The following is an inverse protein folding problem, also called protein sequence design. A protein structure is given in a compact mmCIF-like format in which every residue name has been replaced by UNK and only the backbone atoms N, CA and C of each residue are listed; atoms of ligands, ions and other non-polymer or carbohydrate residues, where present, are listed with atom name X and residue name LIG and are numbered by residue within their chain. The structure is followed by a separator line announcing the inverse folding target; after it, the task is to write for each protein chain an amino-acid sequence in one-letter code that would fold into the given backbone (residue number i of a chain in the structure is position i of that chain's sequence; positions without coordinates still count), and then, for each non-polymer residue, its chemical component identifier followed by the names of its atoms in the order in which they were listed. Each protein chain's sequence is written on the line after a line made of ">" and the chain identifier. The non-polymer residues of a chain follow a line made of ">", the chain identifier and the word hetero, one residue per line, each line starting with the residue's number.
data_IF_675720340024
#
_entry.id   IF_675720340024
#
_cell.length_a   1.000
_cell.length_b   1.000
_cell.length_c   1.000
_cell.angle_alpha   90.00
_cell.angle_beta   90.00
_cell.angle_gamma   90.00
#
_symmetry.space_group_name_H-M   'P 1'
#
loop_
_entity.id
_entity.type
_entity.pdbx_description
1 polymer ?
#
# COMPACT_ATOMS: atom_id res chain seq x y z
N UNK A 1 6.56 60.91 21.99
CA UNK A 1 7.64 60.43 23.54
C UNK A 1 6.91 59.01 23.91
N UNK A 2 6.37 58.81 23.23
CA UNK A 2 6.89 56.77 22.97
C UNK A 2 7.39 56.09 24.02
N UNK A 3 7.05 54.96 24.32
CA UNK A 3 7.17 54.20 24.26
C UNK A 3 6.08 52.89 24.30
N UNK A 4 5.49 51.48 23.76
CA UNK A 4 6.53 50.97 22.91
C UNK A 4 6.06 49.44 23.59
N UNK A 5 4.73 49.46 22.49
CA UNK A 5 3.70 48.52 22.15
C UNK A 5 4.86 47.34 21.69
N UNK A 6 4.36 45.29 21.79
CA UNK A 6 4.92 44.82 21.19
C UNK A 6 5.34 44.62 20.07
N UNK A 7 5.84 44.47 18.88
CA UNK A 7 6.01 44.11 17.87
C UNK A 7 5.98 43.24 17.59
N UNK A 8 5.06 42.06 16.92
CA UNK A 8 4.36 41.30 16.05
C UNK A 8 5.80 41.48 14.67
N UNK A 9 6.85 40.70 14.73
CA UNK A 9 7.43 40.74 13.36
C UNK A 9 6.46 39.79 12.55
N UNK A 10 5.75 41.21 11.40
CA UNK A 10 4.80 40.23 10.25
C UNK A 10 5.90 40.62 8.82
N UNK A 11 6.21 39.28 8.41
CA UNK A 11 6.91 38.84 7.10
C UNK A 11 5.60 38.38 6.52
N UNK A 12 4.96 39.74 5.74
CA UNK A 12 4.05 39.53 4.67
C UNK A 12 4.73 39.72 3.54
N UNK A 13 4.99 39.04 2.73
CA UNK A 13 4.95 38.98 1.03
C UNK A 13 4.07 39.20 0.58
N UNK A 14 3.74 40.19 -0.64
CA UNK A 14 1.86 40.17 -1.89
C UNK A 14 3.37 39.83 -2.89
N UNK A 15 2.36 39.13 -4.12
CA UNK A 15 2.29 38.86 -5.51
C UNK A 15 1.17 38.95 -6.03
N UNK A 16 0.99 39.73 -6.79
CA UNK A 16 -0.22 39.73 -7.93
C UNK A 16 -0.67 38.75 -8.56
N UNK A 17 -1.57 38.15 -8.92
CA UNK A 17 -1.82 36.99 -9.25
C UNK A 17 -2.67 37.10 -10.44
N UNK A 18 -2.77 37.42 -11.74
CA UNK A 18 -3.60 37.95 -12.58
C UNK A 18 -4.69 37.04 -13.04
N UNK A 19 -5.98 37.17 -13.52
CA UNK A 19 -7.38 36.38 -13.87
C UNK A 19 -7.41 36.12 -15.14
N UNK A 20 -7.40 35.11 -16.01
CA UNK A 20 -8.27 34.82 -17.65
C UNK A 20 -8.87 34.55 -17.43
N UNK A 21 -10.35 34.53 -18.15
CA UNK A 21 -11.62 33.90 -18.13
C UNK A 21 -11.41 33.23 -19.52
N UNK A 22 -12.19 31.62 -19.23
CA UNK A 22 -12.07 30.81 -19.93
C UNK A 22 -12.96 30.02 -20.03
N UNK A 23 -14.54 30.16 -20.21
CA UNK A 23 -15.76 28.97 -20.47
C UNK A 23 -15.97 28.95 -19.30
N UNK A 24 -16.93 29.28 -18.19
CA UNK A 24 -18.07 28.99 -17.17
C UNK A 24 -17.49 27.95 -16.31
N UNK A 25 -16.01 28.13 -15.60
CA UNK A 25 -15.37 27.61 -14.48
C UNK A 25 -14.32 28.41 -14.18
N UNK A 26 -13.96 28.62 -12.75
CA UNK A 26 -12.96 29.31 -12.02
C UNK A 26 -12.03 28.38 -11.97
N UNK A 27 -10.68 28.15 -12.21
CA UNK A 27 -9.60 27.04 -11.79
C UNK A 27 -9.43 27.70 -10.75
N UNK A 28 -8.97 27.65 -9.54
CA UNK A 28 -7.93 27.77 -8.55
C UNK A 28 -7.07 26.58 -8.36
N UNK A 29 -5.81 27.29 -8.99
CA UNK A 29 -4.40 25.98 -8.85
C UNK A 29 -4.20 27.15 -7.55
N UNK A 30 -3.97 26.61 -6.57
CA UNK A 30 -3.18 27.18 -5.35
C UNK A 30 -4.09 26.46 -3.92
N UNK A 31 -3.20 25.61 -2.73
CA UNK A 31 -3.38 25.35 -1.78
C UNK A 31 -2.47 25.84 -0.94
N UNK A 32 -2.93 27.28 -0.50
CA UNK A 32 -2.19 28.48 0.32
C UNK A 32 -2.07 27.39 1.97
N UNK A 33 -1.50 26.86 2.44
CA UNK A 33 -1.43 26.89 4.15
C UNK A 33 -1.42 28.20 5.14
N UNK A 34 -2.40 28.45 5.18
CA UNK A 34 -2.30 29.61 6.38
C UNK A 34 -2.05 29.15 7.48
N UNK A 35 -1.13 28.78 8.90
CA UNK A 35 -1.27 28.36 9.73
C UNK A 35 -1.07 29.86 10.48
N UNK A 36 -2.53 30.25 11.77
CA UNK A 36 -2.12 30.92 12.89
C UNK A 36 -2.47 30.03 13.78
N UNK A 37 -0.58 30.14 14.70
CA UNK A 37 -0.65 29.63 15.94
C UNK A 37 -1.03 30.78 16.98
N UNK A 38 -1.71 30.07 17.66
CA UNK A 38 -2.42 31.44 18.73
C UNK A 38 -1.79 30.36 19.80
N UNK A 39 -0.33 31.10 20.42
CA UNK A 39 0.31 30.46 21.46
C UNK A 39 0.02 31.34 22.62
N UNK A 40 -0.82 30.48 23.75
CA UNK A 40 -0.95 31.87 24.48
C UNK A 40 0.37 31.65 25.54
N UNK A 41 1.64 32.23 26.08
CA UNK A 41 2.67 31.99 26.87
C UNK A 41 1.60 31.78 28.44
N UNK A 42 2.10 30.27 28.98
CA UNK A 42 2.01 29.73 30.24
C UNK A 42 3.05 29.09 29.98
N UNK A 43 4.16 29.02 31.19
CA UNK A 43 5.19 27.59 31.71
C UNK A 43 4.33 26.75 32.53
N UNK A 44 4.45 25.55 32.33
CA UNK A 44 3.96 24.06 32.88
C UNK A 44 2.90 23.77 32.83
N UNK A 45 1.99 23.28 31.83
CA UNK A 45 1.02 22.05 31.98
C UNK A 45 1.03 21.06 30.54
N UNK A 46 1.46 20.00 30.90
CA UNK A 46 1.19 18.96 30.12
C UNK A 46 -0.60 18.75 29.77
N UNK A 47 -1.29 19.02 28.90
CA UNK A 47 -2.36 18.67 28.42
C UNK A 47 -2.79 18.03 27.08
N UNK A 48 -2.87 17.04 27.08
CA UNK A 48 -3.81 16.24 25.96
C UNK A 48 -4.92 16.70 25.66
N UNK A 49 -5.03 17.37 24.89
CA UNK A 49 -6.14 17.86 24.00
C UNK A 49 -6.83 16.61 22.66
N UNK A 50 -7.49 16.69 23.80
CA UNK A 50 -8.46 15.26 22.95
C UNK A 50 -9.23 16.01 21.97
N UNK A 51 -8.98 15.75 20.23
CA UNK A 51 -10.14 16.38 19.10
C UNK A 51 -11.09 15.07 18.91
N UNK A 52 -12.16 15.87 19.36
CA UNK A 52 -13.41 14.55 18.42
C UNK A 52 -13.94 15.36 17.24
N UNK A 53 -13.51 14.66 16.14
CA UNK A 53 -13.88 15.25 15.13
C UNK A 53 -15.21 14.23 14.82
N UNK A 54 -16.27 14.99 15.10
CA UNK A 54 -17.95 14.69 14.04
C UNK A 54 -17.73 15.36 12.84
N UNK A 55 -17.44 14.19 11.81
CA UNK A 55 -18.18 13.73 10.46
C UNK A 55 -19.43 13.21 10.20
N UNK A 56 -20.43 14.61 9.71
CA UNK A 56 -21.56 14.55 9.84
C UNK A 56 -21.51 14.39 8.28
N UNK A 57 -22.05 13.01 7.51
CA UNK A 57 -22.34 13.09 6.15
C UNK A 57 -23.75 13.42 5.80
N UNK A 58 -24.11 14.44 5.11
CA UNK A 58 -24.94 14.58 4.63
C UNK A 58 -24.50 14.43 3.21
N UNK A 59 -25.13 12.84 2.26
CA UNK A 59 -25.25 12.93 1.01
C UNK A 59 -26.56 13.75 0.54
N UNK A 60 -25.87 14.56 -0.35
CA UNK A 60 -26.65 14.92 -1.66
C UNK A 60 -25.67 14.97 -2.86
N UNK A 61 -26.24 14.21 -3.71
CA UNK A 61 -26.36 13.63 -4.88
C UNK A 61 -25.66 14.97 -5.96
N UNK A 62 -24.71 15.50 -6.45
CA UNK A 62 -24.72 15.29 -7.94
C UNK A 62 -23.15 15.40 -8.53
N UNK A 63 -23.07 14.93 -9.72
CA UNK A 63 -21.66 14.65 -10.49
C UNK A 63 -20.80 15.72 -10.61
N UNK A 64 -19.76 15.50 -10.63
CA UNK A 64 -18.70 15.83 -11.85
C UNK A 64 -16.98 16.46 -11.07
N UNK A 65 -15.96 15.49 -11.53
CA UNK A 65 -14.73 15.98 -11.45
C UNK A 65 -14.23 16.25 -9.97
N UNK A 66 -13.03 15.84 -9.87
CA UNK A 66 -11.40 15.75 -9.73
C UNK A 66 -11.04 14.73 -9.16
N UNK A 67 -10.88 13.78 -10.25
CA UNK A 67 -9.73 12.42 -10.58
C UNK A 67 -8.39 13.56 -10.82
N UNK A 68 -7.61 14.09 -9.60
CA UNK A 68 -6.12 14.86 -9.54
C UNK A 68 -5.45 13.67 -10.28
N UNK A 69 -5.36 13.11 -11.62
CA UNK A 69 -4.28 12.52 -11.95
C UNK A 69 -2.90 13.10 -12.12
N UNK A 70 -1.71 12.31 -11.26
CA UNK A 70 -0.60 13.00 -11.11
C UNK A 70 0.21 12.10 -12.12
N UNK A 71 -0.55 13.15 -13.34
CA UNK A 71 0.11 12.66 -14.54
C UNK A 71 1.73 12.91 -14.69
N UNK A 72 2.86 12.63 -14.43
CA UNK A 72 4.49 13.08 -13.95
C UNK A 72 5.14 11.62 -14.15
N UNK A 73 5.82 11.83 -15.12
CA UNK A 73 7.23 10.76 -15.31
C UNK A 73 6.91 9.38 -15.22
N UNK A 74 6.06 8.66 -16.02
CA UNK A 74 6.16 7.18 -16.16
C UNK A 74 6.24 6.84 -17.58
N UNK A 75 7.06 5.87 -18.26
CA UNK A 75 7.26 5.32 -19.31
C UNK A 75 5.23 5.03 -20.23
N UNK A 76 5.08 5.38 -20.99
CA UNK A 76 4.05 5.20 -21.94
C UNK A 76 3.71 3.49 -21.96
N UNK A 77 4.70 2.46 -21.36
CA UNK A 77 4.40 1.22 -21.91
C UNK A 77 3.99 0.44 -20.64
N UNK A 78 4.12 0.87 -19.35
CA UNK A 78 2.97 0.59 -18.01
C UNK A 78 1.65 0.68 -17.78
N UNK A 79 1.04 -0.64 -18.78
CA UNK A 79 -0.58 -0.31 -18.50
C UNK A 79 -0.97 -0.25 -17.05
N UNK A 80 -1.23 0.41 -16.64
CA UNK A 80 -1.64 0.93 -15.16
C UNK A 80 -3.00 -0.10 -15.11
N UNK A 81 -3.14 -1.13 -14.67
CA UNK A 81 -4.39 -2.22 -14.49
C UNK A 81 -5.11 -1.09 -13.26
N UNK A 82 -6.37 -0.49 -13.31
CA UNK A 82 -7.38 0.06 -12.65
C UNK A 82 -7.31 -0.84 -11.41
N UNK A 83 -6.51 -0.24 -10.38
CA UNK A 83 -6.74 -1.55 -8.88
C UNK A 83 -6.94 0.10 -7.85
N UNK A 84 -7.49 -1.05 -6.92
CA UNK A 84 -8.26 -0.22 -5.79
C UNK A 84 -8.03 -1.42 -4.64
N UNK A 85 -7.85 -0.48 -3.08
CA UNK A 85 -7.72 -1.40 -1.98
C UNK A 85 -9.01 -1.20 -1.22
N UNK A 86 -9.43 -2.46 -0.99
CA UNK A 86 -10.77 -2.03 -0.19
C UNK A 86 -10.36 -3.24 1.05
N UNK A 87 -11.70 -3.18 1.86
CA UNK A 87 -11.69 -4.68 2.80
C UNK A 87 -11.96 -5.88 2.67
N UNK A 88 -11.33 -6.90 2.69
CA UNK A 88 -11.19 -8.17 2.44
C UNK A 88 -11.76 -9.56 3.07
N UNK A 89 -12.32 -9.92 2.65
CA UNK A 89 -12.75 -11.30 3.43
C UNK A 89 -11.85 -12.29 3.77
N UNK A 90 -10.21 -12.39 3.14
CA UNK A 90 -9.31 -13.28 3.08
C UNK A 90 -8.49 -12.89 4.21
N UNK A 91 -8.25 -11.53 4.18
CA UNK A 91 -7.52 -10.73 5.38
C UNK A 91 -7.37 -9.11 5.08
N UNK A 92 -7.51 -8.54 6.49
CA UNK A 92 -7.44 -6.92 6.28
C UNK A 92 -8.12 -5.95 5.23
N UNK A 93 -7.42 -5.56 4.24
CA UNK A 93 -7.38 -5.32 3.26
C UNK A 93 -7.06 -6.27 1.66
N UNK A 94 -7.70 -6.22 1.08
CA UNK A 94 -7.13 -7.13 -0.68
C UNK A 94 -7.21 -5.84 -1.54
N UNK A 95 -6.53 -5.93 -2.52
CA UNK A 95 -6.29 -5.39 -4.01
C UNK A 95 -7.46 -5.97 -4.79
N UNK A 96 -7.91 -5.07 -5.41
CA UNK A 96 -9.22 -5.12 -6.52
C UNK A 96 -8.64 -4.72 -7.93
N UNK A 97 -9.55 -5.37 -8.77
CA UNK A 97 -9.51 -4.79 -10.29
C UNK A 97 -10.48 -3.99 -10.49
N UNK A 98 -10.63 -3.00 -11.30
CA UNK A 98 -12.19 -2.17 -11.79
C UNK A 98 -12.46 -2.56 -13.12
N UNK A 99 -11.30 -2.87 -13.58
CA UNK A 99 -11.32 -3.71 -15.08
C UNK A 99 -11.49 -5.03 -15.39
N UNK A 100 -11.74 -5.40 -16.63
CA UNK A 100 -11.42 -7.04 -16.76
C UNK A 100 -9.94 -7.12 -17.00
N UNK A 101 -9.24 -8.08 -17.06
CA UNK A 101 -8.22 -8.25 -16.98
C UNK A 101 -8.42 -9.97 -17.89
N UNK A 102 -7.24 -9.59 -18.62
CA UNK A 102 -7.13 -10.95 -19.88
C UNK A 102 -6.28 -12.24 -18.92
N UNK A 103 -6.24 -13.43 -19.30
CA UNK A 103 -5.72 -13.60 -19.16
C UNK A 103 -3.73 -14.20 -19.69
N UNK A 104 -2.72 -14.15 -18.88
CA UNK A 104 -1.33 -13.71 -19.01
C UNK A 104 -1.24 -12.39 -19.16
N UNK A 105 -2.09 -11.32 -18.81
CA UNK A 105 -1.73 -9.96 -18.87
C UNK A 105 -1.69 -9.16 -17.38
N UNK A 106 -0.06 -8.56 -17.36
CA UNK A 106 0.70 -8.10 -16.68
C UNK A 106 -0.72 -7.40 -15.44
N UNK A 107 -0.69 -7.51 -14.24
CA UNK A 107 -1.34 -7.06 -13.45
C UNK A 107 -0.95 -6.12 -12.74
N UNK A 108 0.50 -5.89 -12.06
CA UNK A 108 0.62 -5.21 -11.45
C UNK A 108 2.12 -5.87 -11.46
N UNK A 109 3.27 -5.05 -11.35
CA UNK A 109 4.91 -4.99 -10.72
C UNK A 109 4.79 -5.12 -8.98
N UNK A 110 5.48 -6.29 -8.54
CA UNK A 110 5.55 -6.19 -7.55
C UNK A 110 6.85 -5.34 -6.88
N UNK A 111 6.87 -3.83 -6.97
CA UNK A 111 8.35 -2.91 -6.67
C UNK A 111 8.39 -2.82 -5.31
N UNK A 112 9.52 -1.95 -5.22
CA UNK A 112 10.17 -1.38 -4.05
C UNK A 112 11.46 -1.35 -3.77
N UNK A 113 11.61 -0.68 -2.81
CA UNK A 113 13.23 -0.64 -2.52
C UNK A 113 14.11 -2.01 -2.13
N UNK A 114 14.91 -2.39 -2.42
CA UNK A 114 15.68 -3.53 -3.03
C UNK A 114 16.34 -3.60 -2.19
N UNK A 115 16.51 -4.32 -0.90
CA UNK A 115 17.47 -4.48 0.65
C UNK A 115 18.40 -6.06 0.73
N UNK A 116 19.38 -5.87 1.30
CA UNK A 116 19.64 -7.32 1.81
C UNK A 116 18.98 -7.72 2.52
N UNK A 117 19.08 -9.13 2.54
CA UNK A 117 17.77 -9.75 3.35
C UNK A 117 18.70 -9.26 5.01
N UNK A 118 19.39 -9.90 5.13
CA UNK A 118 19.91 -9.25 6.42
C UNK A 118 19.54 -8.16 7.48
N UNK A 119 19.07 -6.96 6.29
CA UNK A 119 18.55 -5.60 6.65
C UNK A 119 17.19 -5.91 6.88
N UNK A 120 16.35 -6.20 5.98
CA UNK A 120 15.26 -6.92 6.65
C UNK A 120 14.56 -7.52 7.24
N UNK A 121 15.03 -8.35 8.08
CA UNK A 121 15.41 -9.79 8.97
C UNK A 121 15.10 -8.50 10.35
N UNK A 122 16.45 -7.40 10.28
CA UNK A 122 16.86 -6.84 11.63
C UNK A 122 15.38 -5.51 11.03
N UNK A 123 14.95 -4.93 10.07
CA UNK A 123 14.24 -4.31 10.04
C UNK A 123 12.54 -4.74 10.42
N UNK A 124 11.75 -5.70 10.46
CA UNK A 124 11.06 -6.37 10.14
C UNK A 124 10.93 -7.60 11.95
N UNK A 125 12.25 -7.66 12.41
CA UNK A 125 12.62 -8.27 13.28
C UNK A 125 11.47 -8.63 14.55
N UNK A 126 10.66 -7.08 14.71
CA UNK A 126 9.83 -6.87 15.33
C UNK A 126 7.93 -6.78 15.07
N UNK A 127 7.74 -6.90 13.49
CA UNK A 127 6.73 -6.63 12.92
C UNK A 127 6.29 -8.51 12.87
N UNK A 128 4.74 -8.02 13.05
CA UNK A 128 3.81 -9.13 12.91
C UNK A 128 3.73 -9.37 11.26
N UNK A 129 3.62 -8.42 10.61
CA UNK A 129 3.21 -8.11 9.40
C UNK A 129 4.33 -7.54 7.95
N UNK A 130 5.13 -8.77 7.01
CA UNK A 130 6.09 -8.11 5.98
C UNK A 130 5.34 -8.31 4.68
N UNK A 131 6.18 -7.46 4.06
CA UNK A 131 5.77 -7.31 2.66
C UNK A 131 7.15 -7.46 1.98
N UNK A 132 7.77 -8.25 1.52
CA UNK A 132 8.90 -8.74 1.64
C UNK A 132 9.02 -9.84 0.27
N UNK A 133 9.43 -9.83 -0.79
CA UNK A 133 9.42 -10.53 -1.89
C UNK A 133 10.95 -10.91 -2.08
N UNK A 134 11.46 -12.25 -1.83
CA UNK A 134 12.71 -12.37 -2.10
C UNK A 134 13.35 -12.85 -3.54
N UNK A 135 14.33 -12.06 -4.18
CA UNK A 135 14.61 -11.98 -5.67
C UNK A 135 15.66 -13.52 -5.39
N UNK A 136 15.54 -14.40 -7.02
CA UNK A 136 15.93 -15.87 -7.41
C UNK A 136 17.21 -16.05 -7.55
N UNK A 137 18.18 -16.49 -6.48
CA UNK A 137 19.21 -16.59 -6.50
C UNK A 137 20.23 -15.50 -5.76
N UNK A 138 19.54 -14.33 -4.99
CA UNK A 138 20.38 -13.85 -4.61
C UNK A 138 19.52 -13.53 -3.58
N UNK A 139 21.08 -12.84 -2.55
CA UNK A 139 20.45 -12.30 -0.67
C UNK A 139 19.39 -11.07 -0.60
N UNK A 140 18.82 -10.89 -2.04
CA UNK A 140 18.15 -9.66 -1.94
C UNK A 140 16.55 -9.81 -2.05
N UNK A 141 16.18 -8.99 -1.17
CA UNK A 141 14.82 -8.77 -1.15
C UNK A 141 14.43 -7.34 -1.64
N UNK A 142 12.90 -7.37 -2.25
CA UNK A 142 11.83 -6.07 -2.14
C UNK A 142 11.09 -5.60 -1.23
N UNK A 143 11.53 -4.57 -0.90
CA UNK A 143 10.40 -4.56 0.05
C UNK A 143 9.26 -3.47 -0.25
N UNK A 144 8.23 -4.14 -0.44
CA UNK A 144 6.24 -3.80 -1.37
C UNK A 144 6.15 -2.62 -0.55
N UNK A 145 5.58 -1.46 -1.98
CA UNK A 145 4.89 -0.46 -1.83
C UNK A 145 3.56 -0.64 -2.68
N UNK A 146 2.61 0.39 -2.21
CA UNK A 146 1.53 0.58 -3.41
C UNK A 146 0.41 -0.70 -3.54
N UNK A 147 0.15 -0.79 -4.78
CA UNK A 147 -0.84 -1.83 -4.75
C UNK A 147 -0.87 -2.95 -4.21
N UNK A 148 0.43 -3.72 -5.01
CA UNK A 148 0.75 -4.74 -5.10
C UNK A 148 1.13 -5.78 -3.90
N UNK A 149 1.33 -5.06 -2.69
CA UNK A 149 1.80 -5.04 -1.45
C UNK A 149 0.00 -5.78 -0.79
N UNK A 150 -0.80 -5.64 -1.32
CA UNK A 150 -2.34 -5.68 -0.90
C UNK A 150 -3.14 -6.67 -1.42
N UNK A 151 -2.10 -7.74 -2.38
CA UNK A 151 -2.61 -8.62 -3.38
C UNK A 151 -2.57 -9.79 -2.24
N UNK A 152 -3.54 -10.43 -1.67
CA UNK A 152 -3.76 -11.65 -0.99
C UNK A 152 -3.40 -12.90 -1.21
N UNK A 153 -3.13 -14.06 -0.36
CA UNK A 153 -2.86 -15.11 -0.07
C UNK A 153 -4.34 -16.00 -0.79
N UNK A 154 -3.98 -16.81 -1.95
CA UNK A 154 -5.08 -18.14 -1.79
C UNK A 154 -4.73 -18.71 -2.31
N UNK A 155 -5.05 -20.53 -1.86
CA UNK A 155 -4.82 -21.75 -2.75
C UNK A 155 -5.18 -21.97 -3.60
N UNK A 156 -6.14 -21.17 -4.31
CA UNK A 156 -7.03 -21.63 -5.75
C UNK A 156 -6.72 -20.02 -6.11
N UNK A 157 -5.32 -19.26 -6.97
CA UNK A 157 -5.33 -18.00 -6.61
C UNK A 157 -5.69 -18.02 -8.19
N UNK A 158 -5.96 -16.67 -8.49
CA UNK A 158 -6.19 -16.08 -9.91
C UNK A 158 -5.04 -15.29 -10.40
N UNK A 159 -4.06 -15.01 -9.69
CA UNK A 159 -3.19 -14.50 -10.35
C UNK A 159 -2.04 -15.53 -10.24
N UNK A 160 -0.36 -15.45 -10.74
CA UNK A 160 0.62 -15.65 -10.18
C UNK A 160 1.97 -14.88 -10.18
N UNK A 161 2.82 -15.00 -9.51
CA UNK A 161 4.10 -14.01 -9.29
C UNK A 161 4.87 -14.81 -10.77
N UNK A 162 5.80 -13.74 -11.74
CA UNK A 162 6.82 -14.53 -12.14
C UNK A 162 7.72 -13.54 -12.38
N UNK A 163 9.27 -13.91 -12.33
CA UNK A 163 10.15 -13.26 -12.24
C UNK A 163 11.14 -12.86 -13.45
N UNK A 164 11.21 -11.69 -14.03
CA UNK A 164 11.92 -11.36 -15.18
C UNK A 164 12.87 -10.69 -14.99
N UNK A 165 14.11 -11.08 -15.61
CA UNK A 165 15.59 -9.26 -15.20
C UNK A 165 15.57 -9.36 -13.96
N UNK A 166 15.27 -10.00 -12.83
CA UNK A 166 15.42 -9.64 -10.98
C UNK A 166 14.44 -8.58 -10.90
N UNK A 167 12.75 -8.47 -11.82
CA UNK A 167 11.60 -7.87 -11.54
C UNK A 167 10.81 -8.57 -11.13
N UNK A 168 9.49 -8.02 -10.16
CA UNK A 168 8.65 -9.59 -10.29
C UNK A 168 7.14 -9.07 -10.89
N UNK A 169 6.84 -9.75 -11.67
CA UNK A 169 5.14 -9.20 -11.87
C UNK A 169 4.11 -10.26 -11.59
N UNK A 170 3.16 -9.54 -11.29
CA UNK A 170 1.93 -10.34 -10.83
C UNK A 170 1.24 -10.62 -12.43
N UNK A 171 0.72 -11.53 -13.12
CA UNK A 171 0.15 -12.10 -14.38
C UNK A 171 -0.88 -12.76 -13.60
N UNK A 172 -2.27 -12.64 -14.68
CA UNK A 172 -3.21 -13.30 -14.17
C UNK A 172 -3.01 -15.04 -14.96
N UNK A 173 -3.70 -15.77 -14.25
CA UNK A 173 -4.08 -16.77 -14.45
C UNK A 173 -5.42 -17.56 -15.39
N UNK A 174 -5.73 -16.51 -15.51
CA UNK A 174 -7.30 -16.79 -16.15
C UNK A 174 -7.50 -15.47 -16.27
N UNK A 175 -8.80 -15.16 -16.81
CA UNK A 175 -9.58 -14.12 -17.48
C UNK A 175 -10.25 -13.79 -16.07
N UNK A 176 -9.88 -12.49 -15.71
CA UNK A 176 -10.48 -11.90 -14.48
C UNK A 176 -11.23 -10.94 -14.42
N UNK A 177 -12.65 -10.47 -14.07
CA UNK A 177 -13.47 -9.78 -13.98
C UNK A 177 -13.73 -8.62 -12.95
N UNK A 178 -14.08 -6.97 -13.63
CA UNK A 178 -14.02 -6.30 -13.09
C UNK A 178 -14.54 -6.72 -11.46
N UNK A 179 -14.07 -6.27 -10.54
CA UNK A 179 -14.46 -5.97 -9.27
C UNK A 179 -14.15 -7.55 -8.58
N UNK A 180 -13.29 -8.50 -9.06
CA UNK A 180 -12.70 -9.31 -8.38
C UNK A 180 -11.32 -9.22 -7.53
N UNK A 181 -11.20 -9.45 -6.46
CA UNK A 181 -10.33 -9.83 -5.87
C UNK A 181 -8.39 -10.39 -6.38
N UNK A 182 -7.69 -9.57 -6.05
CA UNK A 182 -6.55 -10.26 -6.84
C UNK A 182 -6.01 -11.42 -5.84
N UNK A 183 -5.49 -12.46 -5.90
CA UNK A 183 -4.88 -13.59 -5.40
C UNK A 183 -3.58 -14.10 -5.94
N UNK A 184 -2.47 -14.11 -5.03
CA UNK A 184 -1.84 -15.08 -5.50
C UNK A 184 -0.84 -16.40 -4.69
N UNK A 185 -0.43 -17.31 -4.63
CA UNK A 185 0.11 -18.18 -3.88
C UNK A 185 0.97 -17.81 -3.27
N UNK A 186 1.83 -17.13 -2.27
CA UNK A 186 2.57 -16.85 -1.62
C UNK A 186 3.72 -17.80 -1.35
N UNK A 187 4.11 -18.89 -1.32
CA UNK A 187 4.87 -19.90 -1.24
C UNK A 187 5.70 -19.67 -0.59
N UNK A 188 5.45 -18.96 1.09
CA UNK A 188 5.95 -18.76 2.31
C UNK A 188 7.15 -19.77 1.89
N UNK A 189 8.79 -19.25 2.55
CA UNK A 189 9.76 -20.39 3.39
C UNK A 189 10.92 -19.46 3.73
N UNK A 190 11.74 -19.63 4.52
CA UNK A 190 12.72 -19.02 5.39
C UNK A 190 12.14 -18.27 6.07
N UNK A 191 10.78 -18.37 7.05
CA UNK A 191 10.43 -18.12 8.55
C UNK A 191 10.64 -19.15 9.86
N UNK A 192 10.85 -18.16 11.24
CA UNK A 192 11.04 -18.83 11.73
C UNK A 192 10.18 -20.50 12.08
N UNK A 193 11.37 -20.91 12.81
CA UNK A 193 10.34 -23.04 12.74
C UNK A 193 8.87 -22.77 13.69
N UNK A 194 9.00 -22.04 14.51
CA UNK A 194 7.64 -21.64 15.57
C UNK A 194 6.93 -20.74 14.59
N UNK A 195 6.66 -20.20 13.96
CA UNK A 195 5.43 -19.74 12.64
C UNK A 195 5.06 -20.69 12.09
N UNK A 196 3.66 -20.42 12.17
CA UNK A 196 2.57 -21.18 11.80
C UNK A 196 2.02 -20.86 9.98
N UNK A 197 2.16 -19.27 9.89
CA UNK A 197 1.77 -18.93 8.69
C UNK A 197 0.40 -19.61 7.75
N UNK A 198 -0.43 -20.42 8.47
CA UNK A 198 -1.94 -20.48 8.64
C UNK A 198 -2.91 -19.78 7.68
N UNK A 199 -3.53 -20.03 6.84
CA UNK A 199 -4.16 -20.04 5.76
C UNK A 199 -5.69 -20.04 6.04
N UNK A 200 -6.27 -18.73 5.62
CA UNK A 200 -7.16 -18.51 5.80
C UNK A 200 -8.05 -18.09 4.60
N UNK A 201 -7.56 -18.16 3.42
CA UNK A 201 -8.02 -17.89 2.05
C UNK A 201 -9.69 -18.20 1.81
N UNK A 202 -10.41 -19.24 2.17
CA UNK A 202 -11.60 -19.72 1.97
C UNK A 202 -12.13 -20.52 1.02
N UNK A 203 -10.48 -20.70 0.51
CA UNK A 203 -11.10 -21.43 -0.90
C UNK A 203 -11.18 -23.33 -0.79
N UNK A 204 -12.06 -23.98 -1.36
CA UNK A 204 -12.61 -25.40 -1.23
C UNK A 204 -11.17 -26.53 -1.25
N UNK A 205 -9.97 -25.74 -1.70
CA UNK A 205 -8.75 -26.32 -1.98
C UNK A 205 -7.83 -25.74 -0.68
N UNK A 206 -8.30 -25.29 -0.48
CA UNK A 206 -7.35 -25.00 1.39
C UNK A 206 -6.56 -25.52 1.42
N UNK A 207 -4.94 -25.15 1.53
CA UNK A 207 -4.02 -26.51 1.83
C UNK A 207 -3.89 -26.24 3.50
N UNK A 208 -4.48 -25.05 3.77
CA UNK A 208 -4.20 -24.64 5.30
C UNK A 208 -3.26 -23.95 5.91
N UNK A 209 -2.09 -23.74 4.99
CA UNK A 209 -0.99 -23.04 4.76
C UNK A 209 -0.39 -22.51 3.76
N UNK A 210 0.34 -21.02 4.19
CA UNK A 210 0.84 -20.57 3.10
C UNK A 210 2.47 -20.65 2.99
N UNK A 211 3.16 -22.08 3.27
CA UNK A 211 4.15 -22.21 3.17
C UNK A 211 4.12 -22.71 1.41
N UNK A 212 5.46 -22.99 1.31
CA UNK A 212 5.78 -23.64 -0.10
C UNK A 212 5.80 -25.22 0.13
N UNK A 213 5.59 -26.18 -1.20
CA UNK A 213 5.60 -27.37 -0.66
C UNK A 213 7.01 -27.79 0.10
N UNK A 214 8.15 -27.05 -0.86
CA UNK A 214 9.17 -27.98 -0.02
C UNK A 214 9.52 -27.74 1.24
N UNK A 215 8.94 -26.33 1.78
CA UNK A 215 9.22 -25.81 3.08
C UNK A 215 8.26 -27.11 3.81
N UNK A 216 7.03 -27.27 3.62
CA UNK A 216 6.27 -27.89 4.29
C UNK A 216 6.61 -29.46 4.16
N UNK A 217 7.46 -29.61 3.74
CA UNK A 217 7.80 -30.95 3.72
C UNK A 217 9.68 -31.28 4.51
N UNK A 218 10.61 -29.61 4.60
CA UNK A 218 11.75 -29.27 5.51
C UNK A 218 10.85 -29.31 7.10
N UNK A 219 9.89 -28.78 7.35
CA UNK A 219 9.02 -28.40 8.24
C UNK A 219 8.83 -29.76 9.14
N UNK A 220 7.67 -30.81 8.49
CA UNK A 220 8.01 -32.21 8.35
C UNK A 220 9.02 -33.16 9.24
N UNK A 221 9.76 -32.74 8.22
CA UNK A 221 11.14 -33.82 8.12
C UNK A 221 12.00 -33.09 10.13
N UNK A 222 11.93 -31.84 10.20
CA UNK A 222 12.35 -31.43 11.53
C UNK A 222 11.55 -31.68 12.60
N UNK A 223 9.77 -31.72 12.77
CA UNK A 223 9.12 -32.39 13.65
C UNK A 223 9.02 -33.83 14.01
N UNK A 224 9.43 -34.87 12.85
CA UNK A 224 9.72 -35.76 13.11
C UNK A 224 11.20 -36.36 13.99
N UNK A 225 12.45 -35.33 13.41
CA UNK A 225 13.59 -35.25 14.10
C UNK A 225 13.66 -35.13 15.89
N UNK A 226 12.59 -34.31 15.80
CA UNK A 226 12.48 -33.92 17.34
C UNK A 226 11.85 -34.71 18.17
N UNK A 227 10.97 -35.75 17.98
CA UNK A 227 10.24 -36.92 18.18
C UNK A 227 10.96 -38.25 18.17
N UNK A 228 12.19 -38.75 17.73
CA UNK A 228 13.09 -39.24 17.55
C UNK A 228 14.09 -39.50 18.76
#
# INVERSE_FOLDING_TARGET
>A
MDVGGAESFWAGGSAVGQVFPFGQGFVLVGVEMSWAASVPAAPNATTVARIRIFIRFQIRRHFSCICFVMKTLYSPETLMTDLIIRSSAIHAAGCYTVSPIRKGGIVVEYDGPRIAKEVADERYAERDVTYLFGLSGTDTVIDGFSAAMFINHCCEPNCESEEEDGRIFIRALRPIRAGEELTYMYNLYDSDDDDTQDCYCGSAKCRGTMFSEAEVRRRKKLARNAKA
#
